data_IF_517413223860
#
_entry.id   IF_517413223860
#
_cell.length_a   1.000
_cell.length_b   1.000
_cell.length_c   1.000
_cell.angle_alpha   90.00
_cell.angle_beta   90.00
_cell.angle_gamma   90.00
#
_symmetry.space_group_name_H-M   'P 1'
#
loop_
_entity.id
_entity.type
_entity.pdbx_description
1 polymer ?
#
# COMPACT_ATOMS: atom_id res chain seq x y z
N UNK A 1 35.66 40.84 -12.24
CA UNK A 1 35.93 41.07 -10.38
C UNK A 1 36.79 39.98 -10.32
N UNK A 2 38.30 39.45 -10.09
CA UNK A 2 38.98 38.30 -9.57
C UNK A 2 39.14 38.54 -8.29
N UNK A 3 38.64 37.62 -7.73
CA UNK A 3 38.94 36.92 -6.04
C UNK A 3 41.12 36.68 -5.99
N UNK A 4 41.21 37.05 -4.95
CA UNK A 4 42.88 37.18 -4.64
C UNK A 4 43.28 35.72 -4.08
N UNK A 5 41.97 35.10 -3.70
CA UNK A 5 41.83 33.65 -2.62
C UNK A 5 41.80 32.43 -3.48
N UNK A 6 41.17 32.62 -4.46
CA UNK A 6 40.60 31.50 -5.52
C UNK A 6 41.47 30.38 -6.14
N UNK A 7 41.27 29.45 -5.55
CA UNK A 7 41.92 28.23 -6.23
C UNK A 7 41.44 28.13 -7.88
N UNK A 8 42.86 27.47 -8.90
CA UNK A 8 42.37 27.61 -10.32
C UNK A 8 41.57 27.24 -10.96
N UNK A 9 40.73 26.57 -9.98
CA UNK A 9 39.16 25.88 -10.67
C UNK A 9 37.77 26.65 -10.16
N UNK A 10 37.69 27.41 -9.49
CA UNK A 10 36.61 28.93 -9.14
C UNK A 10 36.67 29.66 -10.45
N UNK A 11 35.52 29.14 -11.12
CA UNK A 11 34.98 29.72 -12.39
C UNK A 11 33.56 30.39 -11.92
N UNK A 12 33.90 31.34 -11.88
CA UNK A 12 32.78 32.65 -11.44
C UNK A 12 32.20 32.80 -12.81
N UNK A 13 30.86 32.74 -12.11
CA UNK A 13 29.98 33.43 -13.59
C UNK A 13 29.70 35.13 -13.69
N UNK A 14 30.00 35.45 -14.72
CA UNK A 14 29.89 37.06 -14.67
C UNK A 14 28.98 37.36 -15.53
N UNK A 15 28.60 36.41 -16.47
CA UNK A 15 27.20 36.80 -17.46
C UNK A 15 26.23 36.12 -17.19
N UNK A 16 25.21 36.58 -15.92
CA UNK A 16 24.31 35.78 -15.40
C UNK A 16 22.74 35.87 -16.57
N UNK A 17 22.57 36.76 -17.53
CA UNK A 17 21.90 36.96 -18.34
C UNK A 17 22.17 35.55 -19.58
N UNK A 18 23.01 35.61 -19.69
CA UNK A 18 23.75 34.63 -20.72
C UNK A 18 23.82 33.07 -20.52
N UNK A 19 23.71 32.65 -19.01
CA UNK A 19 23.69 32.04 -18.30
C UNK A 19 22.55 31.26 -18.75
N UNK A 20 21.17 32.08 -18.37
CA UNK A 20 19.82 32.00 -18.29
C UNK A 20 19.29 31.72 -19.96
N UNK A 21 20.13 32.39 -20.62
CA UNK A 21 19.19 32.21 -22.36
C UNK A 21 20.20 30.68 -22.49
N UNK A 22 21.05 30.39 -22.31
CA UNK A 22 21.72 28.94 -22.64
C UNK A 22 21.00 27.64 -21.86
N UNK A 23 20.59 28.09 -20.60
CA UNK A 23 19.85 27.16 -19.84
C UNK A 23 19.03 26.68 -20.55
N UNK A 24 17.75 28.11 -20.60
CA UNK A 24 16.45 27.94 -21.70
C UNK A 24 16.73 27.08 -22.92
N UNK A 25 17.30 27.90 -23.20
CA UNK A 25 17.58 27.02 -24.81
C UNK A 25 17.91 25.99 -24.55
N UNK A 26 18.92 25.23 -24.22
CA UNK A 26 19.08 23.63 -23.69
C UNK A 26 17.41 23.15 -23.14
N UNK A 27 16.90 23.50 -22.37
CA UNK A 27 15.78 22.91 -22.01
C UNK A 27 14.55 22.52 -22.83
N UNK A 28 14.67 24.04 -24.33
CA UNK A 28 13.46 24.07 -24.65
C UNK A 28 13.78 23.22 -26.18
N UNK A 29 15.18 22.61 -26.02
CA UNK A 29 15.65 21.94 -27.17
C UNK A 29 15.41 20.10 -26.77
N UNK A 30 15.19 20.06 -25.38
CA UNK A 30 14.38 18.53 -24.91
C UNK A 30 13.22 19.05 -24.88
N UNK A 31 12.43 20.00 -24.79
CA UNK A 31 10.92 20.51 -24.96
C UNK A 31 10.25 20.10 -26.06
N UNK A 32 10.76 20.52 -26.95
CA UNK A 32 10.78 20.15 -28.24
C UNK A 32 10.50 18.99 -28.70
N UNK A 33 11.38 18.04 -28.59
CA UNK A 33 11.94 16.46 -28.38
C UNK A 33 10.13 16.05 -28.14
N UNK A 34 9.84 16.37 -27.15
CA UNK A 34 8.32 16.00 -26.23
C UNK A 34 7.19 16.70 -26.83
N UNK A 35 7.64 17.83 -27.76
CA UNK A 35 5.97 18.16 -28.46
C UNK A 35 5.09 16.83 -28.98
N UNK A 36 6.08 16.36 -29.95
CA UNK A 36 4.85 15.22 -30.74
C UNK A 36 5.28 14.01 -30.51
N UNK A 37 5.03 13.96 -28.62
CA UNK A 37 4.97 12.58 -28.25
C UNK A 37 3.32 12.53 -27.68
N UNK A 38 2.45 13.70 -28.08
CA UNK A 38 0.74 13.58 -27.51
C UNK A 38 0.55 14.33 -26.37
N UNK A 39 1.48 15.02 -25.31
CA UNK A 39 1.52 15.43 -25.16
C UNK A 39 0.59 16.70 -24.66
N UNK A 40 -0.08 17.18 -24.15
CA UNK A 40 -1.29 18.63 -24.07
C UNK A 40 -0.48 19.34 -24.19
N UNK A 41 0.46 20.27 -23.23
CA UNK A 41 1.61 20.90 -22.77
C UNK A 41 2.95 20.46 -22.60
N UNK A 42 3.98 21.04 -22.61
CA UNK A 42 5.61 20.85 -22.61
C UNK A 42 6.12 22.41 -21.78
N UNK A 43 6.60 22.63 -20.78
CA UNK A 43 6.90 23.71 -20.37
C UNK A 43 8.35 23.61 -19.74
N UNK A 44 9.44 24.57 -20.06
CA UNK A 44 10.68 24.87 -19.43
C UNK A 44 10.28 25.65 -18.19
N UNK A 45 11.07 25.11 -17.00
CA UNK A 45 11.28 25.96 -15.65
C UNK A 45 12.19 25.70 -15.68
N UNK A 46 13.28 27.04 -15.23
CA UNK A 46 14.87 27.44 -14.30
C UNK A 46 14.33 27.12 -12.78
N UNK A 47 13.17 27.37 -12.47
CA UNK A 47 13.01 26.93 -10.89
C UNK A 47 12.26 25.27 -10.71
N UNK A 48 13.18 25.22 -9.63
CA UNK A 48 13.30 23.46 -9.33
C UNK A 48 11.81 23.62 -8.62
N UNK A 49 11.34 24.43 -8.06
CA UNK A 49 10.22 24.47 -6.89
C UNK A 49 8.92 24.88 -7.43
N UNK A 50 8.74 24.62 -9.18
CA UNK A 50 7.90 25.22 -9.96
C UNK A 50 6.88 23.78 -10.15
N UNK A 51 7.00 22.95 -9.88
CA UNK A 51 6.31 21.30 -10.15
C UNK A 51 5.52 21.22 -8.60
N UNK A 52 6.24 21.84 -6.98
CA UNK A 52 5.98 21.84 -5.89
C UNK A 52 4.74 23.29 -5.81
N UNK A 53 4.40 24.08 -6.13
CA UNK A 53 3.91 25.31 -5.99
C UNK A 53 2.89 25.16 -7.11
N UNK A 54 2.57 24.34 -8.25
CA UNK A 54 1.80 24.56 -8.89
C UNK A 54 -0.15 23.78 -8.48
N UNK A 55 -0.01 22.69 -7.79
CA UNK A 55 -0.80 22.16 -7.24
C UNK A 55 -1.32 20.84 -8.42
N UNK A 56 -0.74 20.47 -9.17
CA UNK A 56 -0.61 19.81 -11.06
C UNK A 56 -1.51 18.13 -10.14
N UNK A 57 -2.15 17.55 -11.04
CA UNK A 57 -2.51 16.73 -10.77
C UNK A 57 -1.73 15.36 -11.49
N UNK A 58 -1.99 14.11 -11.54
CA UNK A 58 -1.07 13.09 -12.20
C UNK A 58 -1.57 11.88 -12.74
N UNK A 59 -0.83 11.58 -14.03
CA UNK A 59 -1.43 10.60 -14.56
C UNK A 59 0.44 9.44 -14.60
N UNK A 60 -0.26 8.13 -14.53
CA UNK A 60 0.98 7.05 -14.47
C UNK A 60 1.50 6.74 -15.76
N UNK A 61 2.22 5.87 -16.01
CA UNK A 61 3.24 4.94 -16.49
C UNK A 61 2.28 3.69 -16.41
N UNK A 62 2.18 2.75 -17.33
CA UNK A 62 1.66 1.50 -17.06
C UNK A 62 2.81 0.63 -18.05
N UNK A 63 2.87 -0.31 -17.47
CA UNK A 63 3.98 -0.95 -18.27
C UNK A 63 2.96 -1.77 -19.10
N UNK A 64 3.27 -1.74 -21.13
CA UNK A 64 2.78 -2.02 -22.02
C UNK A 64 3.21 -3.40 -21.82
N UNK A 65 2.39 -4.80 -22.66
CA UNK A 65 3.33 -5.98 -23.05
C UNK A 65 4.43 -5.67 -24.01
N UNK A 66 5.42 -6.56 -24.11
CA UNK A 66 6.82 -5.99 -24.36
C UNK A 66 6.51 -6.92 -25.46
N UNK A 67 6.92 -6.54 -26.77
CA UNK A 67 6.47 -6.96 -28.41
C UNK A 67 7.26 -8.05 -28.76
N UNK A 68 7.22 -8.62 -29.26
CA UNK A 68 8.05 -10.31 -29.53
C UNK A 68 9.55 -9.76 -30.30
N UNK A 69 9.93 -8.99 -30.66
CA UNK A 69 11.16 -8.46 -31.53
C UNK A 69 11.92 -7.84 -29.80
N UNK A 70 11.28 -7.04 -28.71
CA UNK A 70 11.57 -6.77 -27.50
C UNK A 70 12.00 -8.18 -26.71
N UNK A 71 11.33 -8.87 -26.64
CA UNK A 71 11.48 -9.92 -25.89
C UNK A 71 12.11 -11.04 -25.99
N UNK A 72 11.86 -10.98 -27.67
CA UNK A 72 13.41 -11.83 -28.13
C UNK A 72 15.01 -11.17 -27.91
N UNK A 73 14.94 -9.75 -27.55
CA UNK A 73 16.28 -9.35 -27.66
C UNK A 73 16.76 -9.49 -26.31
N UNK A 74 15.85 -8.66 -24.84
CA UNK A 74 15.53 -9.26 -23.99
C UNK A 74 16.12 -10.53 -23.17
N UNK A 75 15.42 -11.62 -24.05
CA UNK A 75 15.61 -13.33 -23.72
C UNK A 75 17.26 -13.50 -24.53
N UNK A 76 18.30 -12.96 -25.38
CA UNK A 76 19.39 -12.97 -26.02
C UNK A 76 20.19 -11.91 -25.15
N UNK A 77 20.07 -11.18 -24.34
CA UNK A 77 21.01 -10.01 -23.56
C UNK A 77 20.87 -10.84 -22.58
N UNK A 78 19.88 -11.55 -21.84
CA UNK A 78 20.14 -12.49 -20.59
C UNK A 78 21.01 -13.67 -21.02
N UNK A 79 20.93 -14.47 -21.85
CA UNK A 79 22.35 -15.07 -21.92
C UNK A 79 22.86 -14.74 -22.26
N UNK A 80 23.48 -13.89 -22.73
CA UNK A 80 24.60 -12.88 -22.96
C UNK A 80 25.20 -12.41 -21.50
N UNK A 81 24.34 -11.55 -20.74
CA UNK A 81 24.63 -11.70 -19.56
C UNK A 81 24.82 -12.37 -18.21
N UNK A 82 24.50 -13.62 -18.43
CA UNK A 82 24.62 -15.24 -17.82
C UNK A 82 26.21 -15.74 -18.44
N UNK A 83 26.14 -15.59 -19.81
CA UNK A 83 27.88 -16.01 -19.95
C UNK A 83 28.60 -15.46 -19.52
N UNK A 84 28.29 -14.09 -19.82
CA UNK A 84 29.48 -13.25 -18.97
C UNK A 84 29.90 -13.10 -17.53
N UNK A 85 28.20 -13.40 -16.91
CA UNK A 85 28.35 -12.93 -15.37
C UNK A 85 29.68 -14.69 -15.38
N UNK A 86 29.43 -15.79 -15.63
CA UNK A 86 30.08 -17.05 -15.41
C UNK A 86 31.84 -16.86 -16.03
N UNK A 87 31.87 -15.90 -16.70
CA UNK A 87 33.07 -16.17 -17.32
C UNK A 87 34.29 -14.82 -16.71
N UNK A 88 33.24 -14.38 -16.01
CA UNK A 88 34.09 -13.14 -14.71
C UNK A 88 34.27 -14.01 -13.47
N UNK A 89 33.56 -14.75 -13.04
CA UNK A 89 33.46 -15.74 -11.86
C UNK A 89 34.86 -16.65 -12.35
N UNK A 90 35.14 -16.93 -13.40
CA UNK A 90 36.01 -17.79 -13.55
C UNK A 90 37.40 -17.26 -13.23
N UNK A 91 37.30 -16.29 -13.71
CA UNK A 91 38.48 -15.34 -13.76
C UNK A 91 39.74 -15.13 -12.06
N UNK A 92 40.82 -15.66 -12.24
CA UNK A 92 41.42 -15.63 -11.23
C UNK A 92 41.85 -14.30 -10.46
N UNK A 93 41.51 -14.02 -9.47
CA UNK A 93 41.25 -12.97 -8.80
C UNK A 93 42.41 -12.12 -8.89
N UNK A 94 42.47 -9.97 -9.45
CA UNK A 94 42.81 -9.64 -10.06
C UNK A 94 43.44 -9.30 -11.62
N UNK A 95 42.81 -10.70 -12.28
CA UNK A 95 42.80 -10.09 -14.08
C UNK A 95 42.25 -9.05 -14.54
N UNK A 96 43.37 -8.40 -15.23
CA UNK A 96 42.78 -7.57 -16.17
C UNK A 96 41.94 -7.03 -16.93
N UNK A 97 41.24 -8.40 -17.11
CA UNK A 97 40.15 -8.74 -18.01
C UNK A 97 38.54 -8.69 -17.80
N UNK A 98 38.98 -8.87 -15.84
CA UNK A 98 37.71 -8.74 -15.07
C UNK A 98 36.81 -7.28 -15.33
N UNK A 99 37.57 -6.14 -14.83
CA UNK A 99 37.04 -4.96 -15.38
C UNK A 99 37.16 -4.33 -16.63
N UNK A 100 37.24 -5.10 -17.59
CA UNK A 100 36.97 -5.22 -19.15
C UNK A 100 35.80 -6.02 -19.18
N UNK A 101 35.23 -6.75 -18.48
CA UNK A 101 34.15 -7.85 -19.21
C UNK A 101 32.91 -7.14 -18.19
N UNK A 102 33.44 -6.75 -16.37
CA UNK A 102 32.22 -6.31 -16.00
C UNK A 102 31.78 -4.71 -16.59
N UNK A 103 33.07 -3.98 -17.37
CA UNK A 103 32.34 -2.57 -18.40
C UNK A 103 31.17 -3.34 -19.15
N UNK A 104 31.19 -4.61 -19.40
CA UNK A 104 30.37 -5.09 -20.70
C UNK A 104 29.13 -5.22 -20.35
N UNK A 105 28.93 -6.18 -18.78
CA UNK A 105 28.13 -6.57 -18.18
C UNK A 105 27.15 -4.96 -17.94
N UNK A 106 27.75 -4.22 -17.17
CA UNK A 106 26.83 -2.82 -17.45
C UNK A 106 26.33 -2.50 -18.37
N UNK A 107 27.15 -2.37 -19.43
CA UNK A 107 26.60 -1.95 -20.34
C UNK A 107 25.43 -3.27 -21.39
N UNK A 108 25.17 -4.06 -21.30
CA UNK A 108 24.47 -5.47 -21.10
C UNK A 108 23.08 -4.62 -19.90
N UNK A 109 23.15 -4.77 -18.93
CA UNK A 109 22.57 -4.49 -17.92
C UNK A 109 21.51 -2.92 -18.19
N UNK A 110 22.70 -1.74 -18.68
CA UNK A 110 22.02 -0.71 -19.27
C UNK A 110 20.92 -1.18 -20.53
N UNK A 111 21.47 -1.68 -21.32
CA UNK A 111 20.26 -2.18 -22.29
C UNK A 111 18.93 -2.83 -22.11
N UNK A 112 19.38 -3.56 -21.15
CA UNK A 112 18.16 -4.64 -20.12
C UNK A 112 17.09 -3.41 -19.94
N UNK A 113 17.28 -2.71 -19.07
CA UNK A 113 16.82 -1.33 -18.40
C UNK A 113 16.40 -0.37 -19.68
N UNK A 114 16.99 0.14 -20.00
CA UNK A 114 16.74 1.09 -21.56
C UNK A 114 15.27 -0.01 -22.26
N UNK A 115 15.15 -1.35 -22.88
CA UNK A 115 14.31 -1.78 -23.18
C UNK A 115 13.04 -2.34 -22.25
N UNK A 116 13.23 -2.39 -20.66
CA UNK A 116 12.29 -2.42 -19.60
C UNK A 116 11.54 -0.94 -19.64
N UNK A 117 11.70 0.13 -19.59
CA UNK A 117 11.73 1.42 -19.31
C UNK A 117 10.93 1.80 -20.70
N UNK A 118 11.59 1.45 -22.12
CA UNK A 118 10.85 1.93 -23.02
C UNK A 118 9.28 1.06 -23.02
N UNK A 119 9.58 0.01 -22.03
CA UNK A 119 7.58 -1.01 -22.27
C UNK A 119 7.21 0.13 -21.20
N UNK A 120 7.18 1.50 -20.25
CA UNK A 120 6.85 1.87 -19.76
C UNK A 120 5.73 2.90 -20.66
N UNK A 121 4.86 2.78 -20.68
CA UNK A 121 3.88 3.55 -21.62
C UNK A 121 3.04 4.68 -21.11
N UNK A 122 2.52 5.82 -21.28
CA UNK A 122 1.19 6.73 -20.65
C UNK A 122 0.35 6.27 -21.15
N UNK A 123 -1.26 6.45 -21.05
CA UNK A 123 -1.87 6.11 -22.23
C UNK A 123 -2.73 7.07 -22.71
N UNK A 124 -2.59 7.12 -24.36
CA UNK A 124 -2.24 8.25 -25.09
C UNK A 124 -3.83 9.17 -25.03
N UNK A 125 -5.10 8.66 -24.00
CA UNK A 125 -6.35 9.24 -24.02
C UNK A 125 -6.51 10.44 -22.62
N UNK A 126 -4.95 9.88 -21.76
CA UNK A 126 -4.42 10.76 -20.64
C UNK A 126 -3.54 11.35 -21.10
N UNK A 127 -3.03 11.54 -21.94
CA UNK A 127 -2.09 12.53 -22.65
C UNK A 127 -2.24 13.54 -23.24
N UNK A 128 -3.72 13.51 -23.30
CA UNK A 128 -4.36 14.81 -24.14
C UNK A 128 -4.97 15.85 -22.64
N UNK A 129 -4.87 15.34 -21.80
CA UNK A 129 -5.19 16.12 -20.62
C UNK A 129 -3.68 16.18 -19.61
N UNK A 130 -2.84 16.05 -20.19
CA UNK A 130 -1.65 15.70 -18.98
C UNK A 130 -0.51 16.74 -19.87
N UNK A 131 0.99 17.04 -19.46
CA UNK A 131 1.86 17.64 -20.01
C UNK A 131 3.11 17.06 -18.94
N UNK A 132 4.06 17.71 -19.32
CA UNK A 132 5.59 17.50 -19.01
C UNK A 132 6.32 18.99 -18.78
N UNK A 133 7.19 18.77 -17.48
CA UNK A 133 7.78 19.87 -17.26
C UNK A 133 9.17 19.42 -17.57
N UNK A 134 9.89 20.33 -18.29
CA UNK A 134 11.29 20.06 -18.40
C UNK A 134 12.02 21.28 -17.36
N UNK A 135 12.97 20.69 -16.38
CA UNK A 135 13.59 21.29 -15.25
C UNK A 135 14.92 21.37 -15.60
N UNK A 136 15.93 21.46 -14.71
CA UNK A 136 17.18 21.38 -13.92
C UNK A 136 17.17 20.19 -12.34
N UNK A 137 17.59 19.03 -12.88
CA UNK A 137 17.79 18.43 -11.53
C UNK A 137 19.09 18.78 -10.75
N UNK A 138 19.00 18.92 -9.34
CA UNK A 138 19.74 19.36 -8.33
C UNK A 138 21.59 18.87 -8.39
N UNK A 139 21.64 18.13 -9.60
CA UNK A 139 23.12 17.73 -10.28
C UNK A 139 23.31 18.61 -11.60
N UNK A 140 22.71 19.41 -11.94
CA UNK A 140 22.85 20.33 -13.24
C UNK A 140 22.12 19.93 -14.29
N UNK A 141 21.77 18.24 -14.69
CA UNK A 141 21.04 18.19 -15.58
C UNK A 141 19.50 17.89 -16.10
N UNK A 142 19.97 18.29 -17.17
CA UNK A 142 18.24 18.22 -17.54
C UNK A 142 17.78 16.93 -17.27
N UNK A 143 16.62 17.53 -16.42
CA UNK A 143 15.05 16.29 -15.73
C UNK A 143 13.84 16.62 -16.40
N UNK A 144 12.89 15.20 -17.21
CA UNK A 144 11.94 15.58 -18.01
C UNK A 144 11.09 14.84 -16.22
N UNK A 145 10.04 15.37 -16.18
CA UNK A 145 8.85 15.17 -15.04
C UNK A 145 7.39 15.36 -15.82
N UNK A 146 7.37 14.05 -16.63
CA UNK A 146 5.95 13.80 -17.05
C UNK A 146 4.76 13.34 -16.49
N UNK A 147 3.57 13.35 -17.18
CA UNK A 147 2.36 12.94 -16.80
C UNK A 147 1.88 14.20 -15.16
N UNK A 148 1.70 15.69 -15.83
CA UNK A 148 1.18 16.84 -15.00
C UNK A 148 0.29 17.23 -15.58
N UNK A 149 -0.98 16.97 -14.72
CA UNK A 149 -2.45 17.62 -15.30
C UNK A 149 -2.65 18.92 -14.43
N UNK A 150 -3.06 19.63 -15.04
CA UNK A 150 -3.46 21.20 -15.16
C UNK A 150 -4.56 21.04 -14.56
N UNK A 151 -4.59 22.11 -13.17
CA UNK A 151 -6.09 22.61 -12.58
C UNK A 151 -7.35 22.40 -13.11
N UNK A 152 -7.26 22.86 -14.43
CA UNK A 152 -8.38 22.87 -15.38
C UNK A 152 -8.68 21.68 -16.25
N UNK A 153 -7.57 20.98 -16.32
CA UNK A 153 -7.93 19.33 -16.49
C UNK A 153 -8.08 18.48 -15.93
N UNK A 154 -8.15 18.80 -14.49
CA UNK A 154 -8.68 17.08 -13.35
C UNK A 154 -10.16 16.57 -13.81
N UNK A 155 -11.05 17.73 -13.49
CA UNK A 155 -12.23 17.34 -14.09
C UNK A 155 -12.44 16.33 -14.81
N UNK A 156 -11.60 16.40 -16.10
CA UNK A 156 -11.79 15.74 -17.55
C UNK A 156 -10.88 14.77 -17.72
N UNK A 157 -9.93 14.51 -16.67
CA UNK A 157 -9.11 12.95 -16.61
C UNK A 157 -10.17 11.89 -15.67
N UNK A 158 -10.78 12.83 -14.14
CA UNK A 158 -11.76 12.12 -13.82
C UNK A 158 -12.86 11.40 -14.24
N UNK A 159 -13.55 12.02 -15.31
CA UNK A 159 -14.69 11.32 -15.95
C UNK A 159 -13.47 10.55 -17.37
N UNK A 160 -12.32 10.46 -17.60
CA UNK A 160 -11.96 9.73 -18.91
C UNK A 160 -11.60 8.78 -17.87
N UNK A 161 -10.99 8.32 -16.48
CA UNK A 161 -11.03 7.68 -15.89
C UNK A 161 -11.79 6.47 -15.14
N UNK A 162 -12.85 7.04 -15.09
CA UNK A 162 -14.06 6.77 -14.22
C UNK A 162 -15.55 6.09 -15.36
N UNK A 163 -15.02 5.90 -16.59
CA UNK A 163 -15.68 5.92 -17.96
C UNK A 163 -17.22 6.10 -17.87
N UNK A 164 -17.49 7.28 -18.66
CA UNK A 164 -18.99 7.51 -18.91
C UNK A 164 -20.50 7.47 -17.86
N UNK A 165 -19.98 7.95 -16.70
CA UNK A 165 -20.95 8.23 -15.90
C UNK A 165 -20.89 10.02 -15.47
N UNK A 166 -21.69 10.23 -17.23
CA UNK A 166 -22.00 12.12 -17.18
C UNK A 166 -22.98 12.37 -15.69
N UNK A 167 -22.48 13.00 -14.71
CA UNK A 167 -23.19 13.99 -14.32
C UNK A 167 -22.34 15.38 -13.56
N UNK A 168 -22.61 16.07 -14.47
CA UNK A 168 -22.52 17.97 -13.49
C UNK A 168 -22.55 18.17 -12.49
N UNK A 169 -21.83 17.85 -11.73
CA UNK A 169 -21.95 19.06 -10.65
C UNK A 169 -22.92 20.63 -10.26
N UNK A 170 -23.54 19.74 -9.66
CA UNK A 170 -24.02 21.36 -8.61
C UNK A 170 -24.84 21.03 -7.98
N UNK A 171 -25.28 21.19 -6.48
CA UNK A 171 -26.27 21.01 -5.65
C UNK A 171 -26.99 19.69 -5.19
N UNK A 172 -26.40 18.39 -4.65
CA UNK A 172 -26.81 18.05 -3.35
C UNK A 172 -26.31 17.28 -2.41
N UNK A 173 -25.40 17.76 -2.12
CA UNK A 173 -25.33 16.43 -0.37
C UNK A 173 -26.20 15.52 -0.33
N UNK A 174 -26.53 14.41 -0.31
CA UNK A 174 -26.94 13.13 -0.67
C UNK A 174 -27.43 12.71 -1.33
N UNK A 175 -27.22 10.84 -1.09
CA UNK A 175 -26.99 9.92 -2.00
C UNK A 175 -26.13 9.65 -3.51
N UNK A 176 -25.03 8.93 -2.25
CA UNK A 176 -24.60 8.08 -3.83
C UNK A 176 -24.01 6.42 -2.46
N UNK A 177 -25.59 5.76 -2.79
CA UNK A 177 -25.67 4.70 -2.56
C UNK A 177 -25.84 3.91 -3.84
N UNK A 178 -24.14 3.38 -4.44
CA UNK A 178 -24.04 2.15 -5.17
C UNK A 178 -24.26 1.36 -4.40
N UNK A 179 -25.65 0.23 -4.98
CA UNK A 179 -25.70 -1.23 -4.86
C UNK A 179 -24.77 -1.62 -5.19
N UNK A 180 -23.88 -2.40 -4.46
CA UNK A 180 -22.70 -3.48 -4.95
C UNK A 180 -23.18 -4.83 -4.14
N UNK A 181 -23.28 -6.00 -4.75
CA UNK A 181 -24.24 -7.17 -3.98
C UNK A 181 -24.01 -7.29 -2.85
N UNK A 182 -25.38 -7.07 -2.13
CA UNK A 182 -25.74 -7.24 -0.96
C UNK A 182 -25.63 -8.87 -0.87
N UNK A 183 -24.14 -9.31 -0.41
CA UNK A 183 -23.86 -10.51 0.71
C UNK A 183 -24.75 -10.29 1.44
N UNK A 184 -26.25 -11.21 1.45
CA UNK A 184 -26.84 -10.80 2.94
C UNK A 184 -26.11 -10.90 4.08
N UNK A 185 -25.50 -10.06 4.83
CA UNK A 185 -25.67 -10.17 6.08
C UNK A 185 -26.35 -10.46 6.94
N UNK A 186 -26.26 -11.93 7.16
CA UNK A 186 -26.89 -12.62 8.10
C UNK A 186 -27.05 -11.63 9.47
N UNK A 187 -28.27 -11.72 9.88
CA UNK A 187 -29.09 -10.56 10.71
C UNK A 187 -27.95 -10.04 11.85
N UNK A 188 -26.70 -9.60 11.83
CA UNK A 188 -26.05 -8.84 13.17
C UNK A 188 -26.23 -7.64 13.25
N UNK A 189 -26.41 -7.06 14.31
CA UNK A 189 -26.42 -5.58 14.87
C UNK A 189 -25.39 -4.79 14.70
N UNK A 190 -25.50 -3.73 14.34
CA UNK A 190 -24.43 -3.33 13.91
C UNK A 190 -23.50 -2.89 15.68
N UNK A 191 -23.85 -2.86 16.67
CA UNK A 191 -23.18 -3.15 17.73
C UNK A 191 -22.34 -4.51 18.08
N UNK A 192 -22.64 -5.57 17.62
CA UNK A 192 -22.27 -6.34 17.25
C UNK A 192 -21.35 -7.03 15.86
N UNK A 193 -21.38 -6.24 14.67
CA UNK A 193 -20.83 -6.06 13.65
C UNK A 193 -19.10 -5.04 14.69
N UNK A 194 -19.67 -3.60 15.18
CA UNK A 194 -18.45 -3.40 16.07
C UNK A 194 -17.37 -4.23 17.04
N UNK A 195 -18.08 -5.04 17.53
CA UNK A 195 -17.57 -5.72 18.76
C UNK A 195 -16.74 -7.27 17.92
N UNK A 196 -17.05 -7.54 16.63
CA UNK A 196 -16.44 -8.77 15.78
C UNK A 196 -14.97 -8.35 15.23
N UNK A 197 -15.42 -6.90 14.64
CA UNK A 197 -14.38 -5.99 14.08
C UNK A 197 -13.38 -5.56 15.17
N UNK A 198 -14.13 -5.27 16.44
CA UNK A 198 -12.62 -5.31 17.01
C UNK A 198 -11.72 -6.04 17.68
N UNK A 199 -12.49 -7.47 17.84
CA UNK A 199 -11.67 -8.88 18.16
C UNK A 199 -11.03 -8.86 17.14
N UNK A 200 -11.17 -8.78 15.76
CA UNK A 200 -10.52 -8.82 14.71
C UNK A 200 -9.21 -8.05 14.52
N UNK A 201 -9.16 -6.82 15.12
CA UNK A 201 -8.73 -5.83 15.00
C UNK A 201 -7.11 -6.11 16.16
N UNK A 202 -7.95 -6.73 17.09
CA UNK A 202 -6.93 -7.43 18.59
C UNK A 202 -6.13 -8.34 17.70
N UNK A 203 -6.83 -9.37 17.28
CA UNK A 203 -5.73 -10.68 16.38
C UNK A 203 -4.93 -10.12 15.26
N UNK A 204 -5.18 -8.86 14.52
CA UNK A 204 -3.97 -8.55 13.28
C UNK A 204 -2.93 -7.93 13.97
N UNK A 205 -3.19 -7.53 15.57
CA UNK A 205 -2.45 -7.03 16.31
C UNK A 205 -1.46 -7.79 16.92
N UNK A 206 -1.75 -8.59 17.12
CA UNK A 206 -0.84 -9.77 17.52
C UNK A 206 0.09 -10.25 16.45
N UNK A 207 -0.59 -10.58 15.30
CA UNK A 207 -0.04 -11.12 14.34
C UNK A 207 1.04 -10.65 13.43
N UNK A 208 0.89 -8.98 13.74
CA UNK A 208 1.98 -8.04 12.85
C UNK A 208 2.93 -8.02 14.03
N UNK A 209 2.45 -8.06 15.11
CA UNK A 209 3.58 -7.92 16.16
C UNK A 209 4.74 -9.06 16.14
N UNK A 210 4.60 -10.24 15.32
CA UNK A 210 5.30 -10.95 14.97
C UNK A 210 5.92 -11.06 13.64
N UNK A 211 5.87 -9.94 13.24
CA UNK A 211 6.26 -9.88 11.70
C UNK A 211 6.64 -8.72 11.16
N UNK A 212 8.25 -8.46 11.80
CA UNK A 212 8.36 -7.27 11.64
C UNK A 212 9.27 -6.48 10.26
N UNK A 213 8.93 -7.82 9.46
CA UNK A 213 9.25 -7.26 8.14
C UNK A 213 8.02 -6.70 7.52
N UNK A 214 7.15 -7.25 7.39
CA UNK A 214 5.38 -6.93 7.26
C UNK A 214 4.85 -5.46 7.96
N UNK A 215 5.50 -5.49 9.24
CA UNK A 215 5.85 -4.02 9.53
C UNK A 215 6.04 -2.97 9.49
N UNK A 216 7.52 -3.27 8.88
CA UNK A 216 8.05 -2.09 8.04
C UNK A 216 7.09 -1.84 7.09
N UNK A 217 6.68 -2.67 6.58
CA UNK A 217 6.04 -2.36 5.00
C UNK A 217 4.96 -1.69 5.41
N UNK A 218 3.98 -2.26 6.28
CA UNK A 218 3.33 -1.19 6.92
C UNK A 218 3.06 -0.12 7.22
N UNK A 219 4.15 0.48 7.82
CA UNK A 219 4.22 1.68 8.45
C UNK A 219 5.01 2.88 7.30
N UNK A 220 5.71 2.28 5.97
CA UNK A 220 5.94 2.58 5.38
C UNK A 220 5.39 3.16 4.48
N UNK A 221 4.32 1.94 4.27
CA UNK A 221 2.99 2.54 3.25
C UNK A 221 2.17 3.65 3.66
N UNK A 222 1.87 3.86 5.03
CA UNK A 222 1.22 4.97 5.46
C UNK A 222 2.09 5.93 5.49
N UNK A 223 3.16 6.13 5.81
CA UNK A 223 4.84 6.98 5.43
C UNK A 223 4.40 7.87 3.87
N UNK A 224 4.98 6.52 3.42
CA UNK A 224 4.83 6.91 1.80
C UNK A 224 3.74 7.30 0.89
N UNK A 225 2.50 6.69 1.47
CA UNK A 225 1.05 7.70 0.42
C UNK A 225 0.97 8.89 1.06
N UNK A 226 1.19 8.93 2.38
CA UNK A 226 1.24 10.21 2.72
C UNK A 226 2.15 11.54 2.32
N UNK A 227 3.29 10.82 1.86
CA UNK A 227 4.45 12.21 1.71
C UNK A 227 4.05 12.05 0.22
N UNK A 228 3.90 11.20 -1.03
CA UNK A 228 3.57 10.63 -2.23
C UNK A 228 2.32 10.97 -2.53
N UNK A 229 1.42 10.83 -2.15
CA UNK A 229 -0.06 10.49 -2.63
C UNK A 229 -0.77 11.51 -2.41
N UNK A 230 -0.68 12.68 -0.85
CA UNK A 230 -1.52 12.99 -0.50
C UNK A 230 -1.82 14.89 -1.14
N UNK A 231 -0.99 14.76 -2.04
CA UNK A 231 -1.18 16.30 -2.92
C UNK A 231 -2.47 16.87 -3.13
N UNK A 232 -3.46 16.28 -2.86
CA UNK A 232 -4.71 15.97 -3.62
C UNK A 232 -5.70 16.94 -2.52
N UNK A 233 -5.76 17.18 -1.64
CA UNK A 233 -7.03 17.56 -0.28
C UNK A 233 -6.24 18.82 0.50
N UNK A 234 -5.03 19.09 1.23
CA UNK A 234 -4.32 19.75 1.67
C UNK A 234 -4.60 19.13 3.52
N UNK A 235 -3.68 19.10 4.55
CA UNK A 235 -2.59 20.32 4.58
C UNK A 235 -1.73 19.74 4.80
N UNK A 236 -0.02 20.13 5.11
CA UNK A 236 1.43 19.87 5.31
C UNK A 236 1.91 20.31 6.62
N UNK A 237 2.24 19.86 7.47
CA UNK A 237 3.61 20.41 8.04
C UNK A 237 4.04 19.62 9.70
N UNK A 238 5.30 19.24 8.79
CA UNK A 238 5.93 17.99 9.49
C UNK A 238 7.38 18.46 10.16
N UNK A 239 7.48 17.65 11.46
CA UNK A 239 9.28 17.76 11.55
C UNK A 239 9.40 15.83 11.71
N UNK A 240 8.67 15.15 11.84
CA UNK A 240 8.44 14.02 12.75
C UNK A 240 7.21 13.71 12.81
N UNK A 241 5.37 12.98 12.24
CA UNK A 241 4.67 13.08 12.55
C UNK A 241 4.36 11.60 12.11
N UNK A 242 3.88 11.08 13.22
CA UNK A 242 2.65 9.88 13.25
C UNK A 242 1.76 10.17 14.21
N UNK A 243 0.81 10.06 13.37
CA UNK A 243 -0.50 10.27 14.44
C UNK A 243 -1.06 8.53 15.18
N UNK A 244 -0.56 7.94 15.76
CA UNK A 244 -0.69 7.09 16.12
C UNK A 244 -2.19 6.96 17.06
N UNK A 245 -2.84 6.76 15.92
CA UNK A 245 -4.73 6.02 16.64
C UNK A 245 -4.57 5.04 17.22
N UNK A 246 -4.30 5.09 18.09
CA UNK A 246 -4.33 3.37 19.10
C UNK A 246 -6.04 3.63 19.26
N UNK A 247 -6.94 2.97 18.57
CA UNK A 247 -7.97 2.81 18.87
C UNK A 247 -8.30 1.51 20.29
N UNK A 248 -9.09 2.19 21.31
CA UNK A 248 -8.93 1.86 22.79
C UNK A 248 -10.06 0.69 22.17
N UNK A 249 -9.83 -0.82 22.23
CA UNK A 249 -10.62 -1.96 21.99
C UNK A 249 -11.86 -2.27 22.84
N UNK A 250 -11.31 -2.48 24.57
CA UNK A 250 -11.87 -2.36 25.62
C UNK A 250 -13.43 -2.25 25.64
N UNK A 251 -13.75 -0.85 24.90
CA UNK A 251 -15.20 -0.52 24.63
C UNK A 251 -16.42 -1.18 23.95
N UNK A 252 -15.01 -1.59 22.50
CA UNK A 252 -16.16 -2.11 21.70
C UNK A 252 -15.95 -4.01 21.72
N UNK A 253 -15.55 -4.49 22.41
CA UNK A 253 -15.51 -6.00 23.20
C UNK A 253 -16.51 -5.95 24.82
N UNK A 254 -17.57 -6.36 24.44
CA UNK A 254 -18.69 -6.99 25.94
C UNK A 254 -17.85 -7.82 26.58
N UNK A 255 -17.27 -8.69 26.59
CA UNK A 255 -16.46 -9.37 27.39
C UNK A 255 -14.93 -9.53 27.19
N UNK A 256 -13.88 -8.31 27.78
CA UNK A 256 -13.03 -8.12 27.34
C UNK A 256 -11.74 -8.99 28.19
N UNK A 257 -12.39 -9.45 29.11
CA UNK A 257 -10.97 -10.25 29.84
C UNK A 257 -11.64 -11.73 29.24
N UNK A 258 -12.25 -12.16 28.66
CA UNK A 258 -12.42 -13.36 27.80
C UNK A 258 -12.14 -13.67 26.47
N UNK A 259 -11.43 -12.18 26.22
CA UNK A 259 -11.31 -12.30 24.60
C UNK A 259 -9.62 -12.32 24.18
N UNK A 260 -9.77 -13.94 23.74
CA UNK A 260 -8.22 -13.77 23.74
C UNK A 260 -6.98 -13.35 22.74
N UNK A 261 -7.95 -12.74 21.55
CA UNK A 261 -6.94 -11.71 21.24
C UNK A 261 -6.97 -10.66 21.27
N UNK A 262 -7.41 -9.62 22.82
CA UNK A 262 -7.30 -9.01 23.60
C UNK A 262 -6.07 -9.26 24.53
N UNK A 263 -6.11 -10.00 25.04
CA UNK A 263 -5.36 -10.90 26.31
C UNK A 263 -4.21 -11.05 25.17
N UNK A 264 -3.80 -11.84 24.11
CA UNK A 264 -2.30 -11.59 23.72
C UNK A 264 -1.81 -10.75 23.16
N UNK A 265 -2.71 -9.68 22.62
CA UNK A 265 -2.06 -8.07 21.94
C UNK A 265 -1.77 -7.50 23.48
N UNK A 266 -2.14 -7.96 24.76
CA UNK A 266 -2.10 -7.02 26.16
C UNK A 266 -0.70 -7.83 26.44
N UNK A 267 -0.19 -9.28 26.11
CA UNK A 267 0.72 -9.74 27.10
C UNK A 267 2.12 -9.32 26.11
N UNK A 268 1.90 -9.26 24.42
CA UNK A 268 2.41 -8.35 23.89
C UNK A 268 3.32 -7.11 23.96
N UNK A 269 1.92 -6.52 24.14
CA UNK A 269 2.68 -5.26 24.81
C UNK A 269 3.58 -5.15 26.21
N UNK A 270 3.05 -5.94 27.17
CA UNK A 270 3.76 -5.86 28.59
C UNK A 270 5.12 -6.78 28.44
N UNK A 271 5.26 -7.27 27.64
CA UNK A 271 6.69 -7.99 27.62
C UNK A 271 7.57 -6.63 26.52
N UNK A 272 6.95 -6.02 26.02
CA UNK A 272 7.93 -4.92 25.98
C UNK A 272 7.82 -3.91 27.43
N UNK A 273 7.23 -3.73 27.98
CA UNK A 273 7.02 -2.67 29.05
C UNK A 273 8.32 -3.51 29.96
N UNK A 274 8.95 -4.77 30.76
CA UNK A 274 9.93 -4.97 31.11
C UNK A 274 11.47 -4.59 30.46
N UNK A 275 11.05 -4.63 29.35
CA UNK A 275 12.48 -4.23 28.39
C UNK A 275 12.80 -2.35 27.77
N UNK A 276 11.79 -2.18 28.00
CA UNK A 276 11.80 -0.09 27.88
C UNK A 276 12.35 0.61 28.97
N UNK A 277 12.71 1.38 29.25
CA UNK A 277 13.43 1.95 30.18
C UNK A 277 12.12 2.99 30.83
N UNK A 278 11.90 2.93 32.01
CA UNK A 278 10.98 3.53 33.18
C UNK A 278 10.97 4.93 32.66
N UNK A 279 12.25 5.95 32.98
CA UNK A 279 11.92 7.01 32.52
C UNK A 279 12.11 7.56 30.72
N UNK A 280 11.09 8.48 30.07
CA UNK A 280 11.42 8.80 29.32
C UNK A 280 12.63 9.42 28.70
N UNK A 281 13.16 10.37 29.29
CA UNK A 281 14.52 10.85 29.27
C UNK A 281 15.91 9.49 28.49
N UNK A 282 15.04 8.47 29.51
CA UNK A 282 16.63 7.53 28.90
C UNK A 282 16.27 6.75 28.11
N UNK A 283 14.80 6.77 26.86
CA UNK A 283 14.55 6.27 26.42
C UNK A 283 15.26 6.59 24.75
N UNK A 284 15.64 7.74 24.72
CA UNK A 284 16.82 7.91 23.19
C UNK A 284 18.03 7.37 23.15
N UNK A 285 18.43 7.07 24.05
CA UNK A 285 20.12 6.73 24.86
C UNK A 285 19.58 5.18 24.20
N UNK A 286 18.80 4.44 24.97
CA UNK A 286 18.07 2.77 25.03
C UNK A 286 17.98 2.77 23.36
N UNK A 287 17.24 3.43 22.56
CA UNK A 287 17.09 3.10 21.60
C UNK A 287 18.34 2.95 20.55
N UNK A 288 18.97 4.00 21.07
CA UNK A 288 20.37 4.09 19.69
C UNK A 288 21.52 3.07 20.47
N UNK A 289 21.37 2.28 20.89
CA UNK A 289 22.02 0.99 21.90
C UNK A 289 21.57 -0.24 21.53
N UNK A 290 20.50 0.09 21.01
CA UNK A 290 19.69 -1.38 20.41
C UNK A 290 20.31 -2.23 19.18
N UNK A 291 20.59 -3.31 19.37
CA UNK A 291 20.54 -4.13 18.18
C UNK A 291 19.44 -3.66 17.01
N UNK A 292 19.77 -3.96 15.76
CA UNK A 292 18.90 -3.18 14.72
C UNK A 292 17.85 -4.59 14.63
N UNK A 293 17.75 -5.90 14.63
CA UNK A 293 16.57 -6.44 15.30
C UNK A 293 15.84 -6.35 15.91
N UNK A 294 16.20 -5.86 17.91
CA UNK A 294 15.45 -5.29 18.68
C UNK A 294 14.43 -4.29 18.14
N UNK A 295 15.08 -3.43 17.80
CA UNK A 295 14.49 -1.84 16.96
C UNK A 295 13.18 -2.57 16.25
N UNK A 296 13.86 -3.42 15.52
CA UNK A 296 12.70 -3.87 14.21
C UNK A 296 11.55 -4.91 14.94
N UNK A 297 11.61 -5.56 15.94
CA UNK A 297 11.03 -5.93 16.33
C UNK A 297 9.98 -5.19 17.70
N UNK A 298 10.57 -4.40 18.04
CA UNK A 298 9.45 -2.75 18.30
C UNK A 298 9.12 -1.93 17.58
N UNK A 299 9.57 -1.78 16.10
CA UNK A 299 8.24 -1.52 15.38
C UNK A 299 7.63 -2.02 15.22
N UNK A 300 7.57 -3.12 15.31
CA UNK A 300 6.62 -4.00 14.69
C UNK A 300 5.30 -3.94 15.74
N UNK A 301 5.94 -3.80 17.35
CA UNK A 301 4.80 -3.80 18.46
C UNK A 301 3.79 -2.74 17.69
N UNK A 302 4.97 -1.45 17.79
CA UNK A 302 4.28 -0.20 17.60
C UNK A 302 4.06 0.33 16.47
N UNK A 303 3.60 -0.29 15.72
CA UNK A 303 2.88 -0.38 14.46
C UNK A 303 1.99 -1.06 14.72
N UNK A 304 2.05 -2.45 15.04
CA UNK A 304 0.62 -2.87 15.33
C UNK A 304 -0.15 -2.07 16.33
N UNK A 305 0.41 -1.55 17.13
CA UNK A 305 -0.85 -1.11 18.35
C UNK A 305 -1.36 0.36 17.13
N UNK A 306 -0.94 0.78 16.43
CA UNK A 306 -1.29 1.77 15.70
C UNK A 306 -2.47 1.49 14.57
N UNK A 307 -2.68 -0.50 14.35
CA UNK A 307 -3.57 -0.94 13.30
C UNK A 307 -5.25 -0.65 14.10
N UNK A 308 -5.93 -0.10 12.86
CA UNK A 308 -7.19 -0.41 13.44
C UNK A 308 -8.13 -0.41 12.48
N UNK A 309 -8.86 -1.72 12.31
CA UNK A 309 -9.95 -2.52 11.56
C UNK A 309 -11.37 -2.44 12.07
N UNK A 310 -11.86 -1.38 13.16
CA UNK A 310 -13.11 -1.61 13.83
C UNK A 310 -13.67 -0.63 12.73
N UNK A 311 -15.28 -1.51 12.40
CA UNK A 311 -15.89 -1.09 11.98
C UNK A 311 -17.69 -0.33 12.68
N UNK A 312 -17.35 0.84 12.86
CA UNK A 312 -18.47 1.73 13.90
C UNK A 312 -19.71 1.78 13.17
N UNK A 313 -20.26 2.22 14.08
CA UNK A 313 -21.88 2.55 13.43
C UNK A 313 -22.18 3.78 12.33
N UNK A 314 -21.13 4.46 12.68
CA UNK A 314 -21.58 5.82 11.85
C UNK A 314 -20.47 5.85 10.73
N UNK A 315 -19.50 5.05 10.31
CA UNK A 315 -18.31 5.31 9.85
C UNK A 315 -18.67 4.51 8.35
N UNK A 316 -18.36 6.28 7.25
CA UNK A 316 -18.57 6.07 5.57
C UNK A 316 -17.19 5.82 4.91
N UNK A 317 -16.23 5.74 5.56
CA UNK A 317 -15.21 5.44 4.73
C UNK A 317 -14.71 4.13 4.55
N UNK A 318 -14.33 3.18 3.67
CA UNK A 318 -14.28 1.84 3.47
C UNK A 318 -12.27 1.85 3.50
N UNK A 319 -11.55 2.59 2.91
CA UNK A 319 -10.19 2.22 2.06
C UNK A 319 -9.25 2.16 3.31
N UNK A 320 -9.43 2.21 4.30
CA UNK A 320 -9.30 1.83 6.01
C UNK A 320 -9.30 0.04 6.17
N UNK A 321 -10.39 -0.22 5.87
CA UNK A 321 -10.53 -1.75 6.30
C UNK A 321 -10.20 -2.54 5.00
N UNK A 322 -10.15 -1.56 3.66
CA UNK A 322 -9.71 -2.34 2.57
C UNK A 322 -7.98 -2.41 3.16
N UNK A 323 -7.12 -1.21 3.30
CA UNK A 323 -5.76 -1.38 3.52
C UNK A 323 -5.45 -2.66 4.87
N UNK A 324 -6.29 -3.05 5.79
CA UNK A 324 -6.24 -3.69 7.31
C UNK A 324 -6.35 -5.02 6.42
N UNK A 325 -7.39 -5.60 5.47
CA UNK A 325 -7.16 -6.22 4.81
C UNK A 325 -6.32 -7.16 3.88
N UNK A 326 -5.17 -6.48 3.31
CA UNK A 326 -3.73 -6.70 2.38
C UNK A 326 -2.92 -6.98 3.71
N UNK A 327 -3.21 -6.47 4.71
CA UNK A 327 -1.81 -6.31 6.05
C UNK A 327 -2.41 -7.91 6.63
N UNK A 328 -3.61 -8.25 6.67
CA UNK A 328 -4.33 -9.13 7.28
C UNK A 328 -4.08 -10.57 6.46
N UNK A 329 -3.33 -10.40 5.01
CA UNK A 329 -3.25 -11.40 4.04
C UNK A 329 -1.55 -11.73 3.92
N UNK A 330 -1.13 -10.66 4.20
CA UNK A 330 0.40 -10.47 4.26
C UNK A 330 1.10 -11.33 5.50
N UNK A 331 0.20 -10.89 6.86
CA UNK A 331 0.52 -11.90 7.62
C UNK A 331 -0.40 -13.40 8.07
N UNK A 332 -0.87 -13.31 7.33
CA UNK A 332 -1.14 -14.86 6.82
C UNK A 332 -2.11 -15.07 7.92
N UNK A 333 -3.00 -14.15 8.60
CA UNK A 333 -4.19 -13.96 9.17
C UNK A 333 -5.08 -15.18 9.22
N UNK A 334 -5.05 -16.02 10.79
CA UNK A 334 -6.59 -16.90 10.46
C UNK A 334 -6.80 -16.91 11.61
N UNK A 335 -8.43 -16.42 11.56
CA UNK A 335 -9.46 -15.57 12.63
C UNK A 335 -9.49 -17.06 13.64
N UNK A 336 -9.81 -18.32 13.11
CA UNK A 336 -9.94 -19.41 13.98
C UNK A 336 -9.19 -19.70 14.74
N UNK A 337 -7.78 -19.27 14.57
CA UNK A 337 -6.78 -19.29 16.02
C UNK A 337 -7.29 -18.13 17.20
N UNK A 338 -8.14 -17.04 16.50
CA UNK A 338 -8.45 -16.29 17.78
C UNK A 338 -9.95 -16.15 17.93
N UNK A 339 -10.67 -16.84 17.36
CA UNK A 339 -12.48 -16.62 17.66
C UNK A 339 -13.00 -17.70 17.02
N UNK A 340 -14.17 -18.44 17.99
CA UNK A 340 -15.04 -19.17 17.57
C UNK A 340 -16.48 -18.84 17.96
N UNK A 341 -17.34 -19.34 18.00
CA UNK A 341 -18.55 -19.47 18.20
C UNK A 341 -19.50 -19.96 19.38
N UNK A 342 -19.68 -18.95 20.32
CA UNK A 342 -19.75 -19.58 21.39
C UNK A 342 -21.45 -19.20 22.14
N UNK A 343 -21.70 -19.47 23.32
CA UNK A 343 -23.33 -19.29 23.76
C UNK A 343 -23.40 -17.96 23.65
N UNK A 344 -22.35 -17.36 24.04
CA UNK A 344 -22.65 -15.48 24.32
C UNK A 344 -22.45 -14.86 23.04
N UNK A 345 -21.84 -15.56 22.44
CA UNK A 345 -22.42 -15.16 20.23
C UNK A 345 -23.70 -15.63 20.17
N UNK A 346 -24.04 -16.59 19.91
CA UNK A 346 -25.39 -16.96 20.10
C UNK A 346 -26.29 -16.50 20.39
N UNK A 347 -26.41 -16.41 21.44
CA UNK A 347 -27.55 -15.94 22.58
C UNK A 347 -27.91 -14.82 21.47
N UNK A 348 -27.15 -13.61 21.24
CA UNK A 348 -27.40 -12.15 20.46
C UNK A 348 -28.18 -12.46 18.92
N UNK A 349 -28.58 -13.57 18.35
CA UNK A 349 -28.82 -13.84 16.78
C UNK A 349 -29.97 -14.22 16.98
N UNK A 350 -30.67 -14.06 16.10
CA UNK A 350 -32.40 -14.84 16.41
C UNK A 350 -32.22 -16.56 16.32
N UNK A 351 -33.15 -16.89 16.65
CA UNK A 351 -32.86 -18.33 16.43
C UNK A 351 -33.20 -18.97 14.89
N UNK A 352 -33.57 -18.29 13.86
CA UNK A 352 -33.19 -18.74 12.12
C UNK A 352 -31.90 -18.62 12.02
N UNK A 353 -31.22 -17.17 12.79
CA UNK A 353 -30.25 -16.90 12.01
C UNK A 353 -29.21 -17.99 12.72
N UNK A 354 -28.79 -18.53 13.97
CA UNK A 354 -28.58 -19.85 14.37
C UNK A 354 -28.79 -20.72 13.33
N UNK A 355 -29.98 -21.22 12.97
CA UNK A 355 -29.43 -22.30 12.01
C UNK A 355 -29.32 -21.76 10.94
N UNK A 356 -29.29 -20.76 10.26
CA UNK A 356 -28.51 -20.10 9.35
C UNK A 356 -27.22 -20.51 9.58
N UNK A 357 -26.28 -20.04 10.64
CA UNK A 357 -25.46 -20.53 11.12
C UNK A 357 -24.67 -21.96 11.21
N UNK A 358 -25.36 -22.92 11.51
CA UNK A 358 -25.21 -24.46 11.66
C UNK A 358 -25.61 -24.87 10.53
N UNK A 359 -26.44 -24.17 9.10
CA UNK A 359 -26.51 -24.99 7.77
C UNK A 359 -25.26 -24.66 7.22
N UNK A 360 -24.54 -23.19 7.25
CA UNK A 360 -23.55 -22.99 6.79
C UNK A 360 -22.18 -23.53 7.31
N UNK A 361 -22.31 -23.56 8.66
CA UNK A 361 -20.98 -24.49 9.12
C UNK A 361 -21.36 -26.40 8.46
N UNK A 362 -22.14 -26.39 7.82
CA UNK A 362 -22.24 -28.36 7.41
C UNK A 362 -22.77 -29.02 8.60
N UNK A 363 -23.28 -28.13 9.74
CA UNK A 363 -24.22 -29.24 10.77
C UNK A 363 -25.22 -29.69 9.88
N UNK A 364 -25.98 -30.30 10.18
CA UNK A 364 -27.42 -31.54 9.47
C UNK A 364 -28.29 -30.66 9.63
N UNK A 365 -29.34 -30.90 8.58
CA UNK A 365 -30.73 -30.04 8.31
C UNK A 365 -31.27 -30.16 9.38
N UNK A 366 -31.06 -31.49 10.30
CA UNK A 366 -32.60 -31.88 11.45
C UNK A 366 -32.01 -31.36 12.56
N UNK A 367 -30.42 -30.94 12.71
CA UNK A 367 -29.77 -30.20 13.58
C UNK A 367 -30.34 -28.22 13.69
N UNK A 368 -30.22 -27.90 12.38
CA UNK A 368 -31.08 -26.86 12.19
C UNK A 368 -31.98 -25.97 12.91
N UNK A 369 -33.08 -27.47 12.22
CA UNK A 369 -34.49 -27.61 12.35
C UNK A 369 -34.78 -27.27 13.90
N UNK A 370 -34.27 -28.77 14.46
CA UNK A 370 -34.04 -28.93 16.44
C UNK A 370 -34.03 -27.42 16.92
N UNK A 371 -33.20 -26.69 16.06
CA UNK A 371 -32.63 -25.50 17.09
C UNK A 371 -33.96 -24.18 16.92
N UNK A 372 -34.31 -24.09 15.52
CA UNK A 372 -34.99 -23.38 15.55
C UNK A 372 -36.95 -23.93 16.22
N UNK A 373 -36.58 -25.05 15.95
CA UNK A 373 -38.02 -25.21 17.73
C UNK A 373 -38.20 -25.16 18.62
N UNK A 374 -36.44 -25.26 19.49
CA UNK A 374 -36.32 -25.55 20.80
C UNK A 374 -36.90 -24.02 21.43
N UNK A 375 -36.68 -23.66 23.02
CA UNK A 375 -36.37 -22.67 23.29
C UNK A 375 -35.12 -22.14 23.41
N UNK A 376 -35.10 -20.89 23.14
CA UNK A 376 -33.86 -19.97 22.92
C UNK A 376 -32.25 -20.50 23.60
N UNK A 377 -32.76 -20.60 25.24
CA UNK A 377 -31.03 -21.14 25.86
C UNK A 377 -31.26 -22.45 25.53
N UNK A 378 -31.50 -23.84 25.36
CA UNK A 378 -31.76 -24.89 24.83
C UNK A 378 -31.25 -24.86 23.37
N UNK A 379 -31.45 -23.93 22.75
CA UNK A 379 -31.34 -24.12 21.14
C UNK A 379 -29.50 -23.22 21.32
N UNK A 380 -29.62 -22.47 21.97
CA UNK A 380 -27.80 -21.90 21.74
C UNK A 380 -27.01 -22.94 22.43
N UNK A 381 -27.14 -23.42 23.69
CA UNK A 381 -25.87 -24.44 24.05
C UNK A 381 -26.18 -25.80 23.32
N UNK A 382 -27.15 -25.98 22.09
CA UNK A 382 -27.42 -27.35 21.22
C UNK A 382 -26.21 -27.16 19.83
N UNK A 383 -26.37 -25.63 19.32
CA UNK A 383 -25.74 -24.47 18.66
C UNK A 383 -23.91 -24.92 18.61
N UNK A 384 -24.07 -24.09 19.92
CA UNK A 384 -22.48 -23.65 20.40
C UNK A 384 -22.32 -25.62 20.42
N UNK A 385 -22.62 -26.50 20.86
CA UNK A 385 -21.91 -27.98 20.75
C UNK A 385 -21.66 -28.67 19.27
N UNK A 386 -22.73 -28.19 18.37
CA UNK A 386 -23.11 -28.77 16.67
C UNK A 386 -22.26 -27.93 15.95
N UNK A 387 -21.49 -26.75 16.70
CA UNK A 387 -20.50 -25.84 15.98
C UNK A 387 -18.94 -26.15 16.55
N UNK A 388 -18.66 -26.15 17.45
CA UNK A 388 -17.36 -26.97 18.16
C UNK A 388 -16.37 -27.52 16.76
N UNK A 389 -15.80 -27.73 16.77
CA UNK A 389 -14.63 -27.95 16.18
C UNK A 389 -14.80 -27.93 13.88
N UNK A 390 -15.61 -27.01 14.13
CA UNK A 390 -16.36 -26.99 12.53
C UNK A 390 -15.67 -25.33 11.88
N UNK A 391 -14.77 -24.24 12.53
CA UNK A 391 -14.12 -23.65 12.16
C UNK A 391 -15.34 -22.38 11.27
N UNK A 392 -16.63 -22.39 11.48
CA UNK A 392 -17.45 -21.07 10.88
C UNK A 392 -16.64 -19.77 11.90
N UNK A 393 -17.03 -19.44 10.80
CA UNK A 393 -16.60 -17.74 11.26
C UNK A 393 -17.94 -17.11 10.58
N UNK A 394 -18.36 -15.46 11.23
CA UNK A 394 -19.34 -14.85 10.78
C UNK A 394 -18.14 -13.62 9.56
N UNK A 395 -19.34 -13.18 8.68
CA UNK A 395 -18.68 -12.15 7.59
C UNK A 395 -17.61 -11.48 8.13
N UNK A 396 -17.84 -10.44 9.15
CA UNK A 396 -17.30 -9.56 9.68
C UNK A 396 -15.43 -10.57 10.62
N UNK A 397 -15.50 -11.97 10.86
CA UNK A 397 -14.16 -12.00 11.26
C UNK A 397 -13.95 -13.21 9.63
N UNK A 398 -14.42 -13.14 8.75
CA UNK A 398 -13.40 -13.88 7.42
C UNK A 398 -12.62 -12.73 6.53
N UNK A 399 -11.77 -13.71 6.08
CA UNK A 399 -10.69 -13.23 5.62
C UNK A 399 -11.14 -13.21 4.14
N UNK A 400 -10.52 -11.69 3.44
CA UNK A 400 -10.83 -11.49 1.98
C UNK A 400 -10.06 -13.08 1.27
N UNK A 401 -11.50 -13.61 0.26
CA UNK A 401 -11.64 -14.67 -0.43
C UNK A 401 -10.26 -14.03 -1.56
N UNK A 402 -8.63 -14.93 -1.81
CA UNK A 402 -7.95 -14.87 -2.24
C UNK A 402 -8.52 -15.01 -3.99
N UNK A 403 -9.09 -14.55 -4.79
CA UNK A 403 -9.61 -14.56 -6.21
C UNK A 403 -7.88 -14.69 -6.58
N UNK A 404 -7.44 -16.16 -7.16
CA UNK A 404 -6.16 -16.97 -7.41
C UNK A 404 -6.84 -16.34 -8.41
N UNK A 405 -5.82 -15.67 -9.75
CA UNK A 405 -5.99 -15.17 -11.35
C UNK A 405 -5.57 -16.63 -11.94
N UNK A 406 -5.88 -17.81 -12.24
CA UNK A 406 -5.56 -19.25 -12.43
C UNK A 406 -4.80 -18.72 -13.35
N UNK A 407 -3.23 -19.03 -13.69
CA UNK A 407 -2.48 -18.80 -14.38
C UNK A 407 -2.86 -19.68 -15.73
N UNK A 408 -2.88 -18.90 -16.58
CA UNK A 408 -3.44 -19.83 -18.01
C UNK A 408 -2.03 -20.37 -18.60
N UNK A 409 -1.96 -21.15 -17.87
CA UNK A 409 -0.51 -22.17 -18.62
C UNK A 409 -1.73 -22.76 -19.92
N UNK A 410 -0.93 -21.89 -21.01
CA UNK A 410 -0.83 -22.19 -22.55
C UNK A 410 0.18 -23.43 -23.00
N UNK A 411 -0.20 -24.58 -22.27
CA UNK A 411 0.08 -25.85 -23.37
C UNK A 411 0.20 -25.63 -24.24
N UNK A 412 1.58 -25.66 -25.21
CA UNK A 412 2.02 -26.27 -26.76
C UNK A 412 2.72 -27.15 -26.70
N UNK A 413 2.13 -28.34 -27.36
CA UNK A 413 2.73 -29.50 -28.34
C UNK A 413 3.79 -28.92 -29.42
#
# INVERSE_FOLDING_TARGET
MRDLFADEDLTFLTDRPLLVKLASERLEAVADALRPLGWKWVEISLDSTFIHGSGFGRIHAVRRDLSEAEQAELSALGVQYDELAEVIDAYAEGDPQIEADEAKLHALESRIEAIQKAAEAFDPQEMVLAGCVVSIAHGGTAQVTPGLVKAEDRKALAVLQDGDEGNDQDEAEEARQGEAPEVEATGMSAALTEELTAIRTAALRVELSNRPDVALVAILHALVSRVFYDYHHGRIEPAVEIIGQRRNLVPSIKEPDACRALTGWNEAVEGWGHRLPGDLADLWPWLVAQPQADLFDLLAVVTAANLNAVVARHETGKQRIDHADLIAEAVGMDMGLWWTPDAAFLSRLSKADIAGVMREAGCTEDAAKAVERAPKPKGVLQAEKELDGKGWLPVALRMPVKVESESLAIAAE
#
